data_IF_942079113266
#
_entry.id   IF_942079113266
#
_cell.length_a   1.000
_cell.length_b   1.000
_cell.length_c   1.000
_cell.angle_alpha   90.00
_cell.angle_beta   90.00
_cell.angle_gamma   90.00
#
_symmetry.space_group_name_H-M   'P 1'
#
loop_
_entity.id
_entity.type
_entity.pdbx_description
1 polymer ?
#
# COMPACT_ATOMS: atom_id res chain seq x y z
N UNK A 1 -26.14 -12.13 19.28
CA UNK A 1 -25.60 -11.53 18.54
C UNK A 1 -25.07 -13.39 17.62
N UNK A 2 -25.70 -13.68 16.72
CA UNK A 2 -25.47 -15.39 16.13
C UNK A 2 -23.85 -15.60 16.37
N UNK A 3 -23.20 -16.72 17.02
CA UNK A 3 -22.02 -17.55 16.35
C UNK A 3 -22.01 -17.40 14.78
N UNK A 4 -21.29 -16.74 14.68
CA UNK A 4 -20.14 -16.30 13.01
C UNK A 4 -19.40 -17.17 13.35
N UNK A 5 -19.23 -18.43 12.32
CA UNK A 5 -18.39 -19.04 12.59
C UNK A 5 -16.84 -18.53 12.92
N UNK A 6 -16.78 -19.42 14.18
CA UNK A 6 -15.51 -18.40 14.38
C UNK A 6 -14.42 -19.20 13.18
N UNK A 7 -13.64 -18.13 13.20
CA UNK A 7 -12.14 -18.37 12.40
C UNK A 7 -11.31 -19.57 12.35
N UNK A 8 -11.26 -20.62 11.30
CA UNK A 8 -10.62 -21.74 11.51
C UNK A 8 -8.74 -21.24 11.63
N UNK A 9 -8.53 -20.88 12.66
CA UNK A 9 -6.66 -20.12 12.86
C UNK A 9 -5.66 -21.47 12.71
N UNK A 10 -6.21 -22.87 13.17
CA UNK A 10 -5.33 -23.69 12.61
C UNK A 10 -5.14 -23.89 11.21
N UNK A 11 -6.61 -23.73 9.96
CA UNK A 11 -6.18 -24.01 8.48
C UNK A 11 -5.89 -22.86 8.62
N UNK A 12 -5.79 -21.59 8.80
CA UNK A 12 -5.50 -20.45 8.15
C UNK A 12 -3.98 -20.42 8.50
N UNK A 13 -3.29 -20.69 9.84
CA UNK A 13 -1.39 -21.22 10.23
C UNK A 13 -1.04 -22.00 9.28
N UNK A 14 -1.79 -23.19 8.74
CA UNK A 14 -1.73 -24.42 8.19
C UNK A 14 -1.14 -24.07 6.55
N UNK A 15 -2.12 -22.96 6.21
CA UNK A 15 -2.06 -22.38 4.71
C UNK A 15 -0.98 -21.06 4.40
N UNK A 16 -0.51 -20.62 5.47
CA UNK A 16 0.27 -19.56 5.83
C UNK A 16 1.75 -20.25 5.84
N UNK A 17 1.63 -21.51 6.40
CA UNK A 17 3.13 -22.27 6.47
C UNK A 17 3.36 -22.99 5.35
N UNK A 18 2.29 -23.09 4.60
CA UNK A 18 2.57 -23.87 3.19
C UNK A 18 2.99 -22.53 2.16
N UNK A 19 2.34 -21.43 2.43
CA UNK A 19 2.61 -20.50 1.64
C UNK A 19 4.23 -20.16 1.74
N UNK A 20 4.64 -20.22 3.30
CA UNK A 20 6.20 -19.15 3.38
C UNK A 20 6.71 -20.40 2.52
N UNK A 21 6.65 -21.77 2.95
CA UNK A 21 7.20 -23.11 2.36
C UNK A 21 7.54 -22.53 0.80
N UNK A 22 6.03 -22.94 0.08
CA UNK A 22 6.24 -22.00 -1.08
C UNK A 22 6.76 -21.00 -1.13
N UNK A 23 7.27 -20.23 -0.19
CA UNK A 23 7.31 -18.86 -0.85
C UNK A 23 9.04 -18.78 -0.43
N UNK A 24 10.21 -20.07 0.09
CA UNK A 24 11.19 -19.97 0.38
C UNK A 24 11.55 -19.72 1.10
N UNK A 25 10.73 -19.29 2.63
CA UNK A 25 10.65 -19.01 3.59
C UNK A 25 10.42 -19.67 4.94
N UNK A 26 11.52 -19.46 6.03
CA UNK A 26 11.42 -20.58 6.71
C UNK A 26 9.64 -20.10 7.69
N UNK A 27 8.85 -21.49 7.69
CA UNK A 27 7.48 -21.04 8.13
C UNK A 27 7.96 -20.63 10.00
N UNK A 28 8.94 -21.34 10.64
CA UNK A 28 9.07 -20.46 11.82
C UNK A 28 9.35 -19.17 11.67
N UNK A 29 9.87 -18.53 11.04
CA UNK A 29 10.19 -17.07 10.99
C UNK A 29 8.84 -16.41 10.29
N UNK A 30 8.51 -16.74 9.53
CA UNK A 30 6.92 -16.05 8.71
C UNK A 30 6.17 -16.18 9.98
N UNK A 31 6.07 -17.81 10.61
CA UNK A 31 5.25 -17.55 11.57
C UNK A 31 5.43 -17.78 13.45
N UNK A 32 6.76 -16.86 13.35
CA UNK A 32 7.15 -16.56 14.52
C UNK A 32 6.05 -15.73 15.75
N UNK A 33 5.75 -16.03 16.79
CA UNK A 33 4.92 -15.69 17.72
C UNK A 33 5.57 -14.31 17.95
N UNK A 34 6.38 -13.90 17.79
CA UNK A 34 6.70 -12.41 17.46
C UNK A 34 6.58 -11.92 17.10
N UNK A 35 6.59 -11.83 15.41
CA UNK A 35 6.29 -11.42 14.64
C UNK A 35 4.57 -11.11 14.20
N UNK A 36 4.15 -12.33 14.82
CA UNK A 36 2.32 -12.33 14.78
C UNK A 36 2.07 -11.40 15.96
N UNK A 37 3.02 -11.32 16.90
CA UNK A 37 2.49 -10.61 17.74
C UNK A 37 3.15 -8.73 18.09
N UNK A 38 3.47 -8.45 16.73
CA UNK A 38 3.92 -7.05 16.34
C UNK A 38 2.78 -6.38 15.26
N UNK A 39 1.82 -7.50 15.02
CA UNK A 39 1.23 -7.59 13.50
C UNK A 39 -0.48 -7.68 14.61
N UNK A 40 -0.80 -7.99 15.54
CA UNK A 40 -2.29 -8.28 16.05
C UNK A 40 -1.97 -7.55 17.57
N UNK A 41 -0.68 -7.29 17.89
CA UNK A 41 -0.65 -6.85 19.25
C UNK A 41 -1.27 -7.71 20.66
N UNK A 42 -1.25 -9.14 20.18
CA UNK A 42 -1.43 -10.23 21.08
C UNK A 42 0.00 -10.78 21.74
N UNK A 43 0.21 -10.90 23.01
CA UNK A 43 1.54 -11.22 24.19
C UNK A 43 1.79 -12.47 23.30
N UNK A 44 3.33 -12.54 22.84
CA UNK A 44 3.82 -13.85 21.87
C UNK A 44 3.39 -15.02 22.17
N UNK A 45 3.49 -15.19 23.99
CA UNK A 45 3.67 -16.18 24.35
C UNK A 45 2.01 -17.11 24.43
N UNK A 46 0.77 -16.00 24.01
CA UNK A 46 -0.70 -16.26 23.91
C UNK A 46 -0.77 -16.59 22.59
N UNK A 47 0.33 -16.61 21.27
CA UNK A 47 -0.30 -16.13 20.24
C UNK A 47 -0.83 -17.99 19.71
N UNK A 48 0.20 -18.63 20.52
CA UNK A 48 -0.03 -20.40 20.13
C UNK A 48 -1.06 -20.86 20.45
N UNK A 49 -1.58 -20.52 21.88
CA UNK A 49 -2.95 -21.05 22.18
C UNK A 49 -4.01 -20.07 22.06
N UNK A 50 -4.12 -18.81 21.47
CA UNK A 50 -5.06 -18.13 20.37
C UNK A 50 -5.27 -19.27 19.21
N UNK A 51 -4.43 -19.59 18.55
CA UNK A 51 -4.43 -20.15 17.20
C UNK A 51 -5.01 -21.60 17.48
N UNK A 52 -4.37 -22.08 18.59
CA UNK A 52 -5.19 -23.60 19.11
C UNK A 52 -6.73 -23.41 19.77
N UNK A 53 -7.31 -22.26 19.86
CA UNK A 53 -8.74 -22.21 20.66
C UNK A 53 -8.49 -22.39 21.87
N UNK A 54 -7.47 -22.40 22.52
CA UNK A 54 -7.23 -22.63 24.21
C UNK A 54 -6.91 -21.34 25.53
N UNK A 55 -6.97 -20.10 24.19
CA UNK A 55 -6.39 -19.14 25.05
C UNK A 55 -7.65 -18.31 26.16
N UNK A 56 -7.50 -18.05 27.16
CA UNK A 56 -8.40 -17.43 27.62
C UNK A 56 -8.67 -16.25 27.29
N UNK A 57 -10.52 -15.54 27.32
CA UNK A 57 -10.43 -14.01 26.46
C UNK A 57 -10.03 -13.28 27.48
N UNK A 58 -8.99 -12.32 27.37
CA UNK A 58 -8.54 -11.28 28.61
C UNK A 58 -9.92 -10.15 28.34
N UNK A 59 -10.43 -9.05 29.30
CA UNK A 59 -11.30 -8.34 29.22
C UNK A 59 -10.46 -7.46 28.70
N UNK A 60 -11.81 -6.54 27.56
CA UNK A 60 -11.11 -5.68 26.58
C UNK A 60 -10.24 -4.29 26.95
N UNK A 61 -10.68 -4.03 27.88
CA UNK A 61 -9.91 -2.69 28.86
C UNK A 61 -8.12 -2.82 29.34
N UNK A 62 -7.98 -4.19 29.65
CA UNK A 62 -6.80 -5.26 29.24
C UNK A 62 -6.22 -5.47 28.23
N UNK A 63 -7.01 -5.86 27.23
CA UNK A 63 -5.89 -6.27 26.10
C UNK A 63 -6.23 -4.59 25.31
N UNK A 64 -6.84 -3.81 25.35
CA UNK A 64 -6.34 -2.46 24.92
C UNK A 64 -5.41 -1.87 25.32
N UNK A 65 -5.31 -2.04 26.86
CA UNK A 65 -4.29 -1.41 27.66
C UNK A 65 -2.84 -1.83 27.08
N UNK A 66 -2.45 -3.34 26.98
CA UNK A 66 -1.30 -3.80 26.27
C UNK A 66 -0.99 -3.75 25.49
N UNK A 67 -2.44 -3.47 24.00
CA UNK A 67 -1.76 -3.86 22.77
C UNK A 67 -1.48 -2.08 22.64
N UNK A 68 -1.53 -1.19 23.57
CA UNK A 68 -1.18 0.40 22.99
C UNK A 68 -0.05 0.10 23.91
N UNK A 69 0.37 -0.60 25.14
CA UNK A 69 2.03 -0.41 25.77
C UNK A 69 2.91 -1.19 24.85
N UNK A 70 2.25 -2.14 23.98
CA UNK A 70 3.10 -3.17 22.72
C UNK A 70 3.36 -2.06 21.94
N UNK A 71 2.53 -0.97 21.52
CA UNK A 71 2.73 -0.46 20.31
C UNK A 71 3.69 0.48 20.44
N UNK A 72 3.63 1.27 21.80
CA UNK A 72 4.90 1.66 22.15
C UNK A 72 5.88 1.52 22.18
N UNK A 73 6.73 0.24 22.92
CA UNK A 73 7.54 -0.49 22.71
C UNK A 73 8.09 -1.20 21.73
N UNK A 74 7.13 -0.90 20.78
CA UNK A 74 8.12 -1.89 19.63
C UNK A 74 7.78 -0.89 18.48
N UNK A 75 7.49 -0.03 18.12
CA UNK A 75 7.57 1.41 17.05
C UNK A 75 7.79 2.89 18.25
N UNK A 76 8.93 2.61 17.94
CA UNK A 76 10.05 3.97 18.83
C UNK A 76 10.01 5.10 17.56
N UNK A 77 10.43 6.25 18.03
CA UNK A 77 10.80 7.50 17.48
C UNK A 77 12.00 7.16 16.71
N UNK A 78 12.02 8.34 15.34
CA UNK A 78 13.19 7.95 14.78
C UNK A 78 14.76 7.86 15.62
N UNK A 79 14.63 8.19 16.50
CA UNK A 79 15.76 7.98 17.67
C UNK A 79 15.67 6.73 18.77
N UNK A 80 15.01 5.75 18.37
CA UNK A 80 14.61 5.05 18.93
C UNK A 80 13.97 5.34 20.28
N UNK A 81 13.41 6.15 20.99
CA UNK A 81 12.73 6.53 22.26
C UNK A 81 11.56 5.67 21.89
N UNK A 82 11.11 6.34 23.29
CA UNK A 82 9.19 6.15 23.17
C UNK A 82 8.36 7.23 22.85
N UNK A 83 7.84 7.09 22.33
CA UNK A 83 6.63 8.51 21.55
C UNK A 83 5.82 8.38 23.14
N UNK A 84 5.81 10.11 22.98
CA UNK A 84 4.87 10.78 24.45
C UNK A 84 3.53 10.33 24.04
N UNK A 85 2.96 10.55 25.35
CA UNK A 85 1.51 10.31 25.07
C UNK A 85 0.73 11.70 24.49
N UNK A 86 1.92 13.13 24.32
CA UNK A 86 1.62 14.14 24.14
C UNK A 86 2.12 14.33 22.11
N UNK A 87 2.88 13.98 21.93
CA UNK A 87 3.18 13.40 20.62
C UNK A 87 1.86 12.78 19.63
N UNK A 88 1.63 11.59 20.50
CA UNK A 88 0.55 10.53 19.96
C UNK A 88 -0.94 10.93 20.29
N UNK A 89 -1.34 11.93 21.08
CA UNK A 89 -2.64 12.75 20.83
C UNK A 89 -2.36 13.63 19.71
N UNK A 90 -1.19 14.61 19.70
CA UNK A 90 -1.12 15.30 18.32
C UNK A 90 -1.60 15.38 17.42
N UNK A 91 -1.20 13.89 17.06
CA UNK A 91 -1.78 13.31 15.28
C UNK A 91 -2.84 13.44 14.81
N UNK A 92 -3.99 13.29 15.98
CA UNK A 92 -5.56 12.70 15.96
C UNK A 92 -6.00 14.45 16.55
N UNK A 93 -5.32 15.77 16.91
CA UNK A 93 -5.81 17.30 17.73
C UNK A 93 -6.26 16.90 18.86
N UNK A 94 -5.89 15.86 19.46
CA UNK A 94 -6.88 15.21 21.11
C UNK A 94 -6.01 16.43 22.12
N UNK A 95 -5.96 16.31 23.23
CA UNK A 95 -5.09 16.89 24.40
C UNK A 95 -4.32 15.85 24.80
N UNK A 96 -2.75 16.07 25.31
CA UNK A 96 -2.18 14.85 25.76
C UNK A 96 -2.15 13.62 26.90
N UNK A 97 -3.26 14.40 27.78
CA UNK A 97 -3.70 13.81 28.90
C UNK A 97 -4.57 12.82 28.31
N UNK A 98 -5.35 12.83 27.19
CA UNK A 98 -6.98 12.05 27.07
C UNK A 98 -6.21 10.54 26.62
N UNK A 99 -4.56 10.14 26.33
CA UNK A 99 -4.23 9.09 26.60
C UNK A 99 -3.82 8.77 28.32
N UNK A 100 -3.55 9.77 29.03
CA UNK A 100 -3.46 9.21 30.30
C UNK A 100 -4.25 7.79 30.82
N UNK A 101 -5.64 7.50 30.84
CA UNK A 101 -6.39 6.76 31.58
C UNK A 101 -5.65 5.33 30.69
N UNK A 102 -5.73 5.75 29.42
CA UNK A 102 -5.25 4.34 28.42
C UNK A 102 -4.17 3.56 28.76
N UNK A 103 -2.80 4.58 29.14
CA UNK A 103 -1.50 4.45 29.41
C UNK A 103 -1.81 3.41 30.70
N UNK A 104 -2.22 4.23 32.05
CA UNK A 104 -2.07 3.29 32.98
C UNK A 104 -3.08 2.82 33.25
N UNK A 105 -4.03 1.76 32.38
CA UNK A 105 -4.73 0.52 32.13
C UNK A 105 -5.85 1.27 32.90
N UNK A 106 -6.37 2.32 33.48
CA UNK A 106 -7.69 2.61 34.15
C UNK A 106 -8.53 3.17 33.49
N UNK A 107 -8.68 3.56 32.23
CA UNK A 107 -9.74 3.80 31.30
C UNK A 107 -9.67 3.32 29.47
N UNK A 108 -10.34 3.37 29.24
CA UNK A 108 -10.81 3.23 27.74
C UNK A 108 -10.55 4.18 26.38
N UNK A 109 -10.30 4.22 25.65
CA UNK A 109 -10.25 5.34 24.58
C UNK A 109 -11.37 5.67 23.98
N UNK A 110 -12.32 6.84 23.66
CA UNK A 110 -12.92 7.10 22.87
C UNK A 110 -12.91 6.44 21.48
N UNK A 111 -13.84 5.95 20.96
CA UNK A 111 -13.15 5.34 19.22
C UNK A 111 -12.62 6.21 18.51
N UNK A 112 -13.13 7.29 18.05
CA UNK A 112 -11.97 8.25 17.49
C UNK A 112 -10.58 8.43 18.07
N UNK A 113 -10.51 8.19 19.12
CA UNK A 113 -8.56 8.13 20.23
C UNK A 113 -8.81 6.94 19.81
N UNK A 114 -8.94 5.55 19.47
CA UNK A 114 -8.42 4.46 19.01
C UNK A 114 -8.34 4.56 17.62
N UNK A 115 -9.25 5.34 16.83
CA UNK A 115 -8.65 5.21 15.37
C UNK A 115 -7.56 6.26 14.94
N UNK A 116 -7.59 7.21 16.03
CA UNK A 116 -6.14 8.36 16.08
C UNK A 116 -4.92 7.42 16.45
N UNK A 117 -4.71 6.89 17.30
CA UNK A 117 -3.84 5.84 17.90
C UNK A 117 -3.08 5.02 17.04
N UNK A 118 -4.33 3.94 16.10
CA UNK A 118 -4.10 3.73 15.18
C UNK A 118 -3.36 3.40 14.06
N UNK A 119 -3.57 4.69 13.42
CA UNK A 119 -3.15 5.61 12.42
C UNK A 119 -1.79 6.09 12.84
N UNK A 120 -1.63 6.92 14.06
CA UNK A 120 -0.35 7.10 14.08
C UNK A 120 0.70 6.26 14.09
N UNK A 121 0.45 4.77 14.42
CA UNK A 121 1.45 3.82 14.60
C UNK A 121 0.92 2.78 13.44
N UNK A 122 0.45 3.10 12.44
CA UNK A 122 0.34 2.71 11.30
C UNK A 122 -0.20 1.09 10.98
N UNK A 123 -0.74 1.02 12.03
CA UNK A 123 -1.68 -0.28 12.10
C UNK A 123 -3.05 -0.42 11.73
N UNK A 124 -3.80 -1.84 11.23
CA UNK A 124 -5.36 -1.59 11.04
C UNK A 124 -6.44 -1.42 11.79
N UNK A 125 -7.35 -1.04 11.30
CA UNK A 125 -8.56 -0.60 12.24
C UNK A 125 -8.90 -1.80 12.81
N UNK A 126 -8.87 -1.60 13.82
CA UNK A 126 -9.74 -2.24 15.29
C UNK A 126 -8.48 -3.53 16.15
N UNK A 127 -6.97 -2.72 15.39
CA UNK A 127 -6.05 -3.74 16.23
C UNK A 127 -6.28 -3.54 17.83
N UNK A 128 -6.59 -2.34 18.31
CA UNK A 128 -6.92 -2.33 19.69
C UNK A 128 -8.20 -2.77 20.56
N UNK A 129 -9.41 -3.06 19.90
CA UNK A 129 -10.45 -3.29 19.74
C UNK A 129 -10.65 -4.96 19.61
N UNK A 130 -10.35 -5.26 18.71
CA UNK A 130 -10.50 -6.86 18.47
C UNK A 130 -10.36 -7.76 19.59
N UNK A 131 -10.88 -8.80 19.53
CA UNK A 131 -10.26 -9.87 20.55
C UNK A 131 -9.44 -10.29 19.83
N UNK A 132 -8.71 -11.89 21.05
CA UNK A 132 -7.62 -12.39 20.40
C UNK A 132 -7.44 -12.84 19.06
N UNK A 133 -8.78 -13.99 18.72
CA UNK A 133 -8.96 -14.74 17.55
C UNK A 133 -8.99 -13.78 16.40
N UNK A 134 -9.38 -12.50 16.27
CA UNK A 134 -10.03 -11.93 15.06
C UNK A 134 -8.44 -11.18 14.65
N UNK A 135 -7.77 -10.60 15.90
CA UNK A 135 -6.69 -10.51 15.68
C UNK A 135 -5.32 -10.93 14.95
N UNK A 136 -5.30 -12.39 15.41
CA UNK A 136 -4.69 -12.78 14.65
C UNK A 136 -4.73 -13.77 13.56
N UNK A 137 -6.28 -13.62 13.07
CA UNK A 137 -6.42 -14.00 11.78
C UNK A 137 -6.12 -13.39 10.84
N UNK A 138 -6.02 -11.38 11.16
CA UNK A 138 -6.05 -10.24 10.50
C UNK A 138 -4.44 -10.75 10.35
N UNK A 139 -3.26 -11.38 11.54
CA UNK A 139 -2.11 -10.89 11.46
C UNK A 139 -1.82 -12.12 10.22
N UNK A 140 -2.39 -12.99 10.68
CA UNK A 140 -2.15 -14.53 9.41
C UNK A 140 -2.17 -14.08 8.07
N UNK A 141 -3.53 -13.29 7.81
CA UNK A 141 -4.17 -13.12 6.87
C UNK A 141 -3.00 -12.12 5.63
N UNK A 142 -2.51 -10.91 6.53
CA UNK A 142 -1.35 -9.70 6.12
C UNK A 142 -0.04 -10.51 6.39
N UNK A 143 0.39 -11.54 6.65
CA UNK A 143 1.46 -12.57 6.55
C UNK A 143 1.55 -13.12 5.09
N UNK A 144 0.38 -13.69 4.64
CA UNK A 144 0.52 -14.42 3.77
C UNK A 144 0.41 -13.82 2.23
N UNK A 145 -0.63 -12.50 2.62
CA UNK A 145 -0.64 -11.51 1.42
C UNK A 145 0.57 -10.96 1.20
N UNK A 146 1.28 -10.39 2.12
CA UNK A 146 2.92 -10.04 1.62
C UNK A 146 3.75 -11.07 0.65
N UNK A 147 4.06 -11.89 1.51
CA UNK A 147 4.91 -12.87 0.59
C UNK A 147 4.11 -13.85 -0.90
N UNK A 148 3.17 -13.66 -0.92
CA UNK A 148 2.57 -13.59 -2.44
C UNK A 148 2.95 -12.52 -3.47
N UNK A 149 2.25 -11.32 -2.37
CA UNK A 149 2.77 -9.88 -3.22
C UNK A 149 4.55 -9.70 -3.94
N UNK A 150 5.12 -10.61 -2.97
CA UNK A 150 6.80 -10.38 -3.07
C UNK A 150 7.21 -11.07 -4.69
N UNK A 151 6.69 -11.95 -4.20
CA UNK A 151 7.04 -13.53 -5.81
C UNK A 151 6.14 -13.20 -6.88
N UNK A 152 4.93 -12.38 -6.64
CA UNK A 152 4.16 -12.23 -8.17
C UNK A 152 4.76 -11.22 -8.48
N UNK A 153 5.70 -10.17 -7.72
CA UNK A 153 6.12 -8.81 -8.27
C UNK A 153 7.54 -9.66 -9.23
N UNK A 154 7.80 -10.34 -8.27
CA UNK A 154 9.59 -10.65 -8.61
C UNK A 154 8.97 -11.42 -9.94
N UNK A 155 8.22 -12.49 -10.25
CA UNK A 155 7.45 -12.93 -11.25
C UNK A 155 7.10 -12.00 -12.40
N UNK A 156 6.50 -10.99 -12.07
CA UNK A 156 6.02 -10.05 -13.40
C UNK A 156 7.46 -9.46 -14.03
N UNK A 157 8.61 -8.89 -12.92
CA UNK A 157 9.79 -8.58 -13.65
C UNK A 157 10.56 -9.33 -14.17
N UNK A 158 10.46 -10.89 -13.98
CA UNK A 158 11.39 -11.86 -14.03
C UNK A 158 11.24 -12.29 -15.14
N UNK A 159 9.78 -12.65 -15.13
CA UNK A 159 9.15 -14.03 -16.25
C UNK A 159 9.45 -15.53 -15.67
N UNK A 160 10.02 -15.48 -14.87
CA UNK A 160 9.92 -16.77 -13.80
C UNK A 160 8.97 -16.98 -13.26
N UNK A 161 8.41 -18.01 -13.03
CA UNK A 161 7.53 -18.52 -11.96
C UNK A 161 7.79 -18.73 -10.63
N UNK A 162 6.89 -18.39 -9.74
CA UNK A 162 6.82 -17.98 -8.48
C UNK A 162 7.98 -19.45 -7.63
N UNK A 163 7.68 -20.68 -8.34
CA UNK A 163 8.47 -21.68 -7.70
C UNK A 163 9.72 -21.24 -8.14
N UNK A 164 10.41 -21.52 -9.40
CA UNK A 164 11.48 -21.09 -10.44
C UNK A 164 12.40 -20.02 -9.37
N UNK A 165 11.44 -18.97 -8.77
CA UNK A 165 12.54 -18.14 -8.16
C UNK A 165 12.91 -18.50 -6.70
N UNK A 166 11.76 -19.26 -5.95
CA UNK A 166 12.61 -19.63 -4.93
C UNK A 166 13.95 -20.63 -5.02
N UNK A 167 13.71 -21.33 -5.56
CA UNK A 167 14.89 -22.43 -6.32
C UNK A 167 16.15 -22.11 -6.45
N UNK A 168 15.90 -20.60 -7.61
CA UNK A 168 17.09 -19.94 -7.50
C UNK A 168 17.54 -19.02 -6.51
N UNK A 169 16.49 -18.51 -5.69
CA UNK A 169 17.11 -17.67 -4.10
C UNK A 169 17.97 -19.04 -3.28
N UNK A 170 17.67 -20.21 -3.85
CA UNK A 170 17.56 -21.44 -2.17
C UNK A 170 19.51 -21.72 -3.05
N UNK A 171 19.93 -21.01 -4.25
CA UNK A 171 20.98 -21.33 -4.69
C UNK A 171 21.07 -22.53 -5.83
N UNK A 172 19.87 -23.08 -5.68
CA UNK A 172 19.26 -24.64 -7.03
C UNK A 172 18.38 -24.01 -7.84
N UNK A 173 19.35 -23.10 -8.92
CA UNK A 173 18.15 -22.72 -10.32
C UNK A 173 17.79 -23.91 -10.94
N UNK A 174 16.81 -23.44 -11.50
CA UNK A 174 16.45 -24.81 -12.38
C UNK A 174 17.18 -24.40 -13.66
N UNK A 175 17.53 -25.65 -14.09
CA UNK A 175 18.31 -26.08 -15.28
C UNK A 175 17.51 -25.92 -16.82
N UNK A 176 16.65 -25.27 -17.03
CA UNK A 176 15.76 -25.47 -18.11
C UNK A 176 16.83 -25.42 -19.64
N UNK A 177 16.45 -26.19 -20.50
CA UNK A 177 17.00 -25.40 -21.87
C UNK A 177 16.29 -24.34 -22.63
N UNK A 178 17.39 -23.64 -22.43
CA UNK A 178 17.63 -22.13 -23.00
C UNK A 178 16.43 -21.48 -23.96
N UNK A 179 15.92 -22.32 -25.20
CA UNK A 179 14.61 -22.72 -25.92
C UNK A 179 13.59 -22.88 -24.96
N UNK A 180 13.71 -23.12 -24.22
CA UNK A 180 12.25 -23.31 -23.04
C UNK A 180 11.65 -22.31 -22.38
N UNK A 181 12.93 -22.03 -21.56
CA UNK A 181 13.13 -20.62 -20.62
C UNK A 181 12.60 -19.20 -21.60
N UNK A 182 13.52 -19.26 -22.69
CA UNK A 182 12.97 -18.02 -23.93
C UNK A 182 11.58 -18.17 -24.22
N UNK A 183 11.12 -19.39 -24.35
CA UNK A 183 9.73 -19.30 -24.83
C UNK A 183 8.57 -18.90 -23.93
N UNK A 184 8.97 -19.57 -22.21
CA UNK A 184 8.11 -19.48 -20.93
C UNK A 184 8.53 -17.68 -21.16
N UNK A 185 9.72 -17.19 -20.96
CA UNK A 185 9.26 -15.54 -20.46
C UNK A 185 8.49 -14.97 -22.19
N UNK A 186 8.70 -15.44 -22.96
CA UNK A 186 7.93 -14.41 -24.13
C UNK A 186 6.44 -15.17 -23.90
N UNK A 187 5.63 -15.79 -23.00
CA UNK A 187 4.63 -16.61 -22.99
C UNK A 187 4.14 -15.52 -21.63
N UNK A 188 4.95 -15.08 -21.09
CA UNK A 188 4.97 -14.55 -19.40
C UNK A 188 4.58 -13.33 -19.98
N UNK A 189 5.17 -12.12 -20.54
CA UNK A 189 5.46 -11.02 -21.00
C UNK A 189 3.72 -10.84 -21.91
N UNK A 190 3.57 -11.85 -22.96
CA UNK A 190 2.05 -12.09 -23.59
C UNK A 190 0.88 -11.90 -22.60
N UNK A 191 1.40 -12.60 -21.59
CA UNK A 191 -0.27 -12.91 -20.65
C UNK A 191 -0.02 -11.68 -19.52
N UNK A 192 0.75 -11.00 -19.63
CA UNK A 192 1.16 -10.09 -18.00
C UNK A 192 1.14 -8.42 -18.89
N UNK A 193 1.66 -8.21 -20.11
CA UNK A 193 1.50 -6.58 -20.66
C UNK A 193 0.80 -6.75 -21.91
N UNK A 194 -0.44 -6.51 -21.24
CA UNK A 194 -1.74 -6.49 -22.33
C UNK A 194 -2.04 -4.77 -23.06
N UNK A 195 -2.34 -5.61 -24.08
CA UNK A 195 -3.32 -3.96 -24.72
C UNK A 195 -4.18 -3.29 -23.72
N UNK A 196 -4.72 -2.20 -23.98
CA UNK A 196 -5.88 -1.67 -23.32
C UNK A 196 -7.10 -2.26 -23.45
N UNK A 197 -7.29 -3.07 -24.39
CA UNK A 197 -8.08 -3.83 -24.80
C UNK A 197 -8.24 -4.74 -23.66
N UNK A 198 -7.56 -5.48 -22.91
CA UNK A 198 -7.27 -6.68 -22.26
C UNK A 198 -6.83 -7.65 -23.08
N UNK A 199 -6.56 -7.73 -24.05
CA UNK A 199 -5.87 -9.02 -25.11
C UNK A 199 -4.25 -8.98 -25.20
N UNK A 200 -3.56 -9.92 -25.26
CA UNK A 200 -2.58 -9.91 -25.77
C UNK A 200 -1.77 -9.21 -27.63
N UNK A 201 -0.90 -8.73 -27.33
CA UNK A 201 -0.08 -8.01 -28.79
C UNK A 201 -0.22 -9.09 -29.78
N UNK A 202 -0.55 -9.54 -30.96
CA UNK A 202 -0.40 -10.12 -31.97
C UNK A 202 1.04 -9.87 -32.42
N UNK A 203 1.38 -11.39 -32.86
CA UNK A 203 2.71 -11.89 -33.44
C UNK A 203 3.31 -11.03 -34.11
N UNK A 204 1.99 -10.30 -35.48
CA UNK A 204 2.11 -9.64 -36.47
C UNK A 204 3.01 -8.00 -35.71
N UNK A 205 1.99 -7.30 -34.73
CA UNK A 205 2.53 -6.55 -34.17
C UNK A 205 3.32 -6.02 -33.34
N UNK A 206 4.31 -7.12 -32.87
CA UNK A 206 5.50 -7.16 -32.32
C UNK A 206 6.85 -7.51 -33.34
N UNK A 207 6.53 -8.40 -34.55
CA UNK A 207 7.44 -8.46 -35.31
C UNK A 207 7.57 -6.88 -35.83
N UNK A 208 6.64 -6.64 -36.39
CA UNK A 208 6.76 -4.98 -36.90
C UNK A 208 7.61 -3.90 -35.95
N UNK A 209 7.61 -3.92 -35.02
CA UNK A 209 8.16 -2.87 -33.98
C UNK A 209 9.42 -3.28 -34.63
N UNK A 210 10.12 -4.00 -35.26
CA UNK A 210 11.92 -4.43 -35.11
C UNK A 210 12.03 -4.60 -36.95
N UNK A 211 11.30 -4.15 -37.81
CA UNK A 211 11.08 -4.83 -38.87
C UNK A 211 11.57 -5.86 -39.45
N UNK A 212 11.00 -7.11 -38.38
CA UNK A 212 10.85 -8.12 -38.56
C UNK A 212 9.77 -8.90 -39.37
N UNK A 213 10.24 -10.26 -39.98
CA UNK A 213 8.89 -11.17 -40.65
C UNK A 213 8.03 -11.90 -39.35
N UNK A 214 7.05 -12.45 -39.29
CA UNK A 214 6.27 -12.86 -38.20
C UNK A 214 6.73 -14.19 -37.82
N UNK A 215 7.29 -15.24 -38.91
CA UNK A 215 7.42 -16.67 -38.61
C UNK A 215 8.55 -16.76 -37.83
N UNK A 216 9.05 -15.54 -37.71
CA UNK A 216 10.04 -16.23 -36.57
C UNK A 216 9.92 -15.92 -35.18
N UNK A 217 8.51 -14.59 -34.84
CA UNK A 217 7.57 -14.89 -33.60
C UNK A 217 6.95 -16.57 -33.34
N UNK A 218 6.47 -16.56 -35.03
CA UNK A 218 5.55 -18.04 -34.30
C UNK A 218 6.04 -19.04 -34.20
N UNK A 219 7.73 -19.34 -34.01
CA UNK A 219 8.35 -20.29 -33.84
C UNK A 219 9.00 -20.07 -32.28
N UNK A 220 9.26 -18.76 -31.88
CA UNK A 220 9.06 -19.12 -30.37
C UNK A 220 7.79 -18.99 -29.34
N UNK A 221 6.91 -18.86 -30.20
CA UNK A 221 5.83 -18.68 -30.02
C UNK A 221 5.39 -20.12 -29.35
N UNK A 222 5.67 -20.98 -30.40
CA UNK A 222 5.46 -22.40 -30.53
C UNK A 222 6.81 -23.20 -29.53
N UNK A 223 7.39 -22.36 -28.87
CA UNK A 223 8.83 -23.12 -28.63
C UNK A 223 9.65 -23.63 -29.15
N UNK A 224 9.63 -23.49 -30.87
CA UNK A 224 10.12 -24.30 -31.92
C UNK A 224 12.07 -23.68 -32.56
N UNK A 225 12.15 -22.47 -31.84
CA UNK A 225 12.96 -21.96 -32.40
C UNK A 225 13.60 -20.78 -30.76
N UNK A 226 14.62 -20.49 -31.44
CA UNK A 226 15.50 -19.00 -30.53
C UNK A 226 15.17 -17.88 -31.56
N UNK A 227 14.90 -17.05 -30.39
CA UNK A 227 15.18 -15.83 -31.91
C UNK A 227 16.34 -15.28 -31.73
N UNK A 228 16.69 -14.05 -32.86
CA UNK A 228 18.34 -14.19 -32.95
C UNK A 228 18.11 -12.77 -32.07
N UNK A 229 19.34 -12.47 -31.82
CA UNK A 229 20.35 -10.99 -30.84
C UNK A 229 19.05 -9.79 -31.50
N UNK A 230 18.61 -9.70 -32.72
CA UNK A 230 18.09 -8.40 -33.04
C UNK A 230 16.70 -8.93 -32.41
N UNK A 231 16.17 -9.97 -32.58
CA UNK A 231 14.84 -9.85 -32.00
C UNK A 231 14.83 -9.84 -30.91
N UNK A 232 15.20 -10.32 -30.32
CA UNK A 232 15.12 -10.37 -29.14
C UNK A 232 15.62 -8.85 -28.14
N UNK A 233 16.03 -8.25 -28.55
CA UNK A 233 16.11 -6.99 -28.38
C UNK A 233 14.95 -6.29 -28.92
N UNK A 234 14.35 -6.49 -30.06
CA UNK A 234 13.40 -5.76 -30.75
C UNK A 234 12.09 -6.40 -29.58
N UNK A 235 11.64 -7.21 -28.96
CA UNK A 235 10.42 -7.65 -28.11
C UNK A 235 10.47 -7.25 -26.67
N UNK A 236 12.48 -7.23 -26.24
CA UNK A 236 12.55 -6.47 -25.19
C UNK A 236 11.97 -5.24 -25.23
N UNK A 237 12.42 -4.43 -26.09
CA UNK A 237 12.17 -3.08 -26.45
C UNK A 237 10.58 -2.57 -26.26
N UNK A 238 10.06 -3.50 -27.33
CA UNK A 238 8.71 -3.44 -27.49
C UNK A 238 7.94 -3.61 -26.07
N UNK A 239 8.33 -4.20 -25.33
CA UNK A 239 7.46 -4.83 -23.75
C UNK A 239 8.03 -3.96 -22.93
N UNK A 240 9.36 -3.08 -23.51
CA UNK A 240 9.84 -2.20 -22.22
C UNK A 240 10.07 -3.00 -21.13
N UNK A 241 11.11 -3.72 -21.45
CA UNK A 241 11.87 -4.89 -20.52
C UNK A 241 13.51 -4.82 -20.90
N UNK A 242 14.32 -5.19 -19.52
CA UNK A 242 15.23 -4.83 -20.10
C UNK A 242 15.55 -6.15 -20.92
N UNK A 243 16.81 -5.82 -21.42
CA UNK A 243 18.32 -6.01 -22.07
C UNK A 243 18.58 -7.79 -22.34
N UNK A 244 18.30 -7.82 -20.92
CA UNK A 244 18.48 -9.55 -20.27
C UNK A 244 17.21 -10.05 -20.18
N UNK A 245 16.28 -9.51 -20.20
CA UNK A 245 14.57 -10.36 -19.91
C UNK A 245 14.46 -11.89 -20.48
N UNK A 246 14.75 -12.31 -22.17
CA UNK A 246 14.86 -13.24 -22.45
C UNK A 246 16.00 -14.34 -22.47
N UNK A 247 16.73 -13.78 -22.22
CA UNK A 247 18.28 -14.45 -22.38
C UNK A 247 19.32 -14.48 -21.15
N UNK A 248 19.25 -13.99 -20.12
CA UNK A 248 19.56 -13.73 -18.75
C UNK A 248 19.31 -15.32 -18.30
N UNK A 249 20.31 -15.92 -17.48
CA UNK A 249 19.99 -17.12 -17.11
C UNK A 249 19.22 -16.70 -15.51
N UNK A 250 18.54 -17.59 -14.91
CA UNK A 250 17.83 -17.10 -13.78
C UNK A 250 18.00 -16.49 -12.68
N UNK A 251 19.23 -16.45 -12.38
CA UNK A 251 19.89 -15.95 -11.41
C UNK A 251 20.54 -14.43 -11.74
N UNK A 252 20.79 -14.46 -13.01
CA UNK A 252 21.21 -12.83 -13.50
C UNK A 252 19.89 -12.09 -13.52
N UNK A 253 18.64 -12.36 -14.05
CA UNK A 253 17.68 -12.09 -14.06
C UNK A 253 17.36 -11.72 -12.67
N UNK A 254 16.90 -12.96 -11.81
CA UNK A 254 16.90 -11.98 -10.42
C UNK A 254 17.18 -10.77 -9.54
N UNK A 255 18.79 -10.60 -9.74
CA UNK A 255 20.08 -10.05 -9.61
C UNK A 255 19.51 -8.72 -9.98
N UNK A 256 19.00 -8.74 -11.38
CA UNK A 256 18.52 -7.60 -12.05
C UNK A 256 17.41 -6.71 -11.65
N UNK A 257 15.95 -7.55 -11.18
CA UNK A 257 14.57 -7.55 -10.76
C UNK A 257 14.96 -6.93 -9.02
N UNK A 258 15.80 -7.31 -8.31
CA UNK A 258 15.77 -7.08 -7.05
C UNK A 258 17.05 -6.13 -7.02
N UNK A 259 17.93 -5.35 -7.69
CA UNK A 259 18.75 -4.36 -7.64
C UNK A 259 17.56 -3.70 -8.03
N UNK A 260 17.06 -3.28 -9.12
CA UNK A 260 15.51 -2.27 -9.01
C UNK A 260 15.14 -2.49 -8.55
N UNK A 261 14.51 -2.87 -7.41
CA UNK A 261 12.93 -2.91 -5.91
C UNK A 261 14.04 -2.24 -4.83
N UNK A 262 15.55 -2.46 -4.82
CA UNK A 262 16.49 -1.81 -3.78
C UNK A 262 16.66 -0.73 -3.79
N UNK A 263 16.64 0.03 -5.60
CA UNK A 263 17.14 1.38 -6.12
C UNK A 263 15.46 2.02 -5.50
N UNK A 264 14.30 1.49 -6.26
CA UNK A 264 12.91 1.98 -6.00
C UNK A 264 12.87 2.17 -4.52
N UNK A 265 12.99 1.07 -3.33
CA UNK A 265 13.04 1.11 -1.96
C UNK A 265 14.02 2.58 -1.64
N UNK A 266 15.16 2.63 -1.99
CA UNK A 266 15.80 3.67 -1.99
C UNK A 266 15.52 5.15 -1.35
N UNK A 267 14.96 5.08 -2.69
CA UNK A 267 14.65 6.45 -3.35
C UNK A 267 13.61 6.65 -2.68
N UNK A 268 12.42 5.65 -2.23
CA UNK A 268 10.94 5.69 -1.78
C UNK A 268 11.27 6.68 -0.29
N UNK A 269 12.51 5.43 0.36
CA UNK A 269 13.14 6.06 1.21
C UNK A 269 13.43 7.58 1.92
N UNK A 270 14.04 7.79 1.24
CA UNK A 270 14.57 9.27 1.08
C UNK A 270 13.68 10.55 0.33
N UNK A 271 12.48 9.87 -0.35
CA UNK A 271 11.52 10.62 -0.19
C UNK A 271 10.42 10.51 0.72
N UNK A 272 10.67 9.91 1.48
CA UNK A 272 9.98 9.66 2.77
C UNK A 272 10.96 10.36 4.05
N UNK A 273 11.92 10.50 3.90
CA UNK A 273 13.07 11.30 5.21
C UNK A 273 13.29 12.59 4.17
N UNK A 274 12.24 12.77 3.19
CA UNK A 274 12.13 14.50 2.83
C UNK A 274 10.94 14.71 2.24
N UNK A 275 10.22 14.74 3.33
CA UNK A 275 8.51 15.20 3.13
C UNK A 275 8.13 16.27 2.45
N UNK A 276 9.02 17.14 2.36
CA UNK A 276 9.36 18.99 1.93
C UNK A 276 8.85 18.42 0.41
N UNK A 277 10.15 17.78 -0.14
CA UNK A 277 10.23 17.03 -1.90
C UNK A 277 9.59 16.45 -2.44
N UNK A 278 8.81 15.90 -1.49
CA UNK A 278 7.32 14.71 -2.16
C UNK A 278 6.11 15.97 -2.29
N UNK A 279 6.17 16.62 -1.38
CA UNK A 279 4.88 17.48 -0.99
C UNK A 279 5.30 18.71 -2.75
N UNK A 280 6.52 18.71 -3.05
CA UNK A 280 6.85 19.90 -3.69
C UNK A 280 6.74 19.72 -5.05
N UNK A 281 6.87 17.92 -5.44
CA UNK A 281 7.12 17.19 -6.39
C UNK A 281 5.82 16.91 -6.88
N UNK A 282 4.62 16.74 -6.21
CA UNK A 282 3.49 16.33 -6.12
C UNK A 282 2.02 16.98 -6.68
N UNK A 283 3.19 18.10 -6.35
CA UNK A 283 1.72 19.57 -6.41
C UNK A 283 2.13 20.96 -7.36
N UNK A 284 3.09 20.58 -8.08
CA UNK A 284 3.22 21.35 -8.96
C UNK A 284 3.98 22.67 -8.39
N UNK A 285 4.06 22.94 -7.14
CA UNK A 285 4.48 24.06 -6.06
C UNK A 285 5.50 24.59 -6.81
N UNK A 286 6.70 24.17 -7.54
CA UNK A 286 8.06 24.82 -8.28
C UNK A 286 6.78 26.02 -9.09
N UNK A 287 6.01 26.01 -9.85
CA UNK A 287 5.20 27.20 -10.60
C UNK A 287 5.11 28.19 -9.14
N UNK A 288 4.67 27.93 -8.52
CA UNK A 288 3.99 28.82 -7.01
C UNK A 288 5.34 29.39 -6.00
N UNK A 289 6.41 28.49 -6.09
CA UNK A 289 7.33 29.15 -5.57
C UNK A 289 8.31 29.68 -6.49
N UNK A 290 8.39 29.63 -7.84
CA UNK A 290 9.08 30.33 -8.34
C UNK A 290 8.81 31.77 -8.76
N UNK A 291 6.97 32.01 -8.78
CA UNK A 291 6.42 32.92 -8.56
C UNK A 291 6.82 33.98 -7.79
N UNK A 292 6.49 33.25 -6.19
CA UNK A 292 6.85 33.90 -5.20
C UNK A 292 8.17 34.47 -4.73
N UNK A 293 9.24 33.93 -5.40
CA UNK A 293 9.78 34.37 -5.55
C UNK A 293 10.52 35.88 -5.90
N UNK A 294 9.05 36.24 -6.48
CA UNK A 294 9.24 37.89 -6.92
C UNK A 294 8.58 38.57 -5.85
N UNK A 295 8.29 38.27 -5.58
CA UNK A 295 7.29 39.24 -4.29
C UNK A 295 7.66 39.63 -2.82
N UNK A 296 7.56 40.89 -2.78
CA UNK A 296 8.35 41.55 -1.44
C UNK A 296 8.16 41.15 0.02
N UNK A 297 8.65 41.44 0.92
CA UNK A 297 7.79 40.48 2.10
C UNK A 297 6.85 40.40 2.04
N UNK A 298 5.89 41.66 2.47
CA UNK A 298 4.49 42.13 2.92
C UNK A 298 3.74 41.30 1.39
N UNK A 299 4.01 40.86 0.28
CA UNK A 299 3.49 40.30 -0.84
C UNK A 299 3.44 38.89 -0.45
N UNK A 300 4.84 38.26 0.96
CA UNK A 300 5.03 36.92 1.06
C UNK A 300 3.86 36.85 2.14
N UNK A 301 3.37 37.53 3.48
CA UNK A 301 2.75 37.49 4.22
C UNK A 301 1.08 37.48 3.21
N UNK A 302 1.06 38.46 2.89
CA UNK A 302 -0.38 37.85 2.07
C UNK A 302 -0.44 36.62 1.48
N UNK A 303 0.32 36.11 0.52
CA UNK A 303 0.28 35.15 0.22
C UNK A 303 0.18 34.05 1.48
N UNK A 304 0.94 34.09 1.99
CA UNK A 304 0.54 32.93 3.54
C UNK A 304 -0.81 32.93 3.79
N UNK A 305 -1.30 34.03 4.51
CA UNK A 305 -2.63 34.50 5.04
C UNK A 305 -3.82 33.95 3.97
N UNK A 306 -3.55 34.29 2.49
CA UNK A 306 -4.51 33.67 1.64
C UNK A 306 -4.38 31.83 1.67
N UNK A 307 -3.40 31.79 1.72
CA UNK A 307 -3.04 30.03 2.11
C UNK A 307 -3.52 29.54 2.87
N UNK A 308 -3.92 29.98 3.97
CA UNK A 308 -4.62 29.32 5.28
C UNK A 308 -5.64 29.86 5.09
N UNK A 309 -6.23 30.59 4.36
CA UNK A 309 -7.94 31.00 4.09
C UNK A 309 -8.52 29.99 3.21
N UNK A 310 -7.78 29.77 2.16
CA UNK A 310 -8.09 28.33 1.08
C UNK A 310 -7.99 27.05 2.23
N UNK A 311 -6.75 26.48 2.72
CA UNK A 311 -7.19 25.65 3.53
C UNK A 311 -8.04 25.15 4.65
N UNK A 312 -8.35 26.86 5.16
CA UNK A 312 -9.58 26.93 6.52
C UNK A 312 -10.90 26.92 5.62
N UNK A 313 -10.98 27.09 4.23
CA UNK A 313 -12.45 26.80 3.21
C UNK A 313 -12.48 25.54 3.15
N UNK A 314 -11.19 24.83 2.29
CA UNK A 314 -11.35 23.62 2.15
C UNK A 314 -11.93 22.60 3.28
N UNK A 315 -11.27 22.38 4.47
CA UNK A 315 -11.73 21.97 5.33
C UNK A 315 -12.82 21.98 6.47
N UNK A 316 -13.48 22.83 5.60
CA UNK A 316 -15.41 22.87 6.05
C UNK A 316 -16.16 22.49 4.93
N UNK A 317 -15.30 22.38 3.58
CA UNK A 317 -16.00 21.46 2.57
C UNK A 317 -16.18 20.28 2.60
N UNK A 318 -15.37 19.21 3.64
CA UNK A 318 -15.15 18.01 3.59
C UNK A 318 -16.89 17.50 4.24
N UNK A 319 -17.66 17.49 3.70
CA UNK A 319 -18.41 16.67 3.80
C UNK A 319 -19.95 16.69 2.38
N UNK A 320 -20.15 15.91 1.48
CA UNK A 320 -21.06 15.59 0.72
C UNK A 320 -22.74 15.21 1.02
N UNK A 321 -23.23 15.66 1.76
CA UNK A 321 -24.80 14.84 1.91
C UNK A 321 -25.33 15.26 2.77
N UNK A 322 -26.84 15.54 2.94
CA UNK A 322 -28.34 15.32 3.11
C UNK A 322 -29.07 16.83 3.75
N UNK A 323 -29.86 17.11 2.65
CA UNK A 323 -31.43 17.67 3.41
C UNK A 323 -31.10 18.94 3.50
N UNK A 324 -32.03 19.76 2.25
CA UNK A 324 -33.14 20.76 2.48
C UNK A 324 -33.18 21.98 3.63
N UNK A 325 -33.59 22.27 2.46
CA UNK A 325 -34.92 24.41 2.63
C UNK A 325 -34.10 25.40 1.61
N UNK A 326 -34.90 25.22 0.42
CA UNK A 326 -34.87 26.58 0.20
C UNK A 326 -35.99 27.45 0.44
N UNK A 327 -36.12 29.08 1.33
CA UNK A 327 -36.82 29.85 1.61
C UNK A 327 -37.01 30.79 0.41
N UNK A 328 -37.96 30.78 -0.34
CA UNK A 328 -38.96 31.58 -0.83
C UNK A 328 -38.39 33.27 -0.78
N UNK A 329 -38.10 33.77 -2.45
CA UNK A 329 -38.43 35.15 -2.74
C UNK A 329 -39.13 36.24 -1.44
N UNK A 330 -38.76 37.15 -1.08
CA UNK A 330 -39.20 38.39 -1.13
C UNK A 330 -38.47 39.43 -1.25
N UNK A 331 -38.51 40.04 -2.86
CA UNK A 331 -37.79 40.95 -3.45
C UNK A 331 -39.20 42.93 -3.25
N UNK A 332 -39.13 43.18 -2.45
CA UNK A 332 -39.04 44.83 -2.50
C UNK A 332 -40.04 45.49 -3.40
N UNK A 333 -40.96 45.81 -3.10
CA UNK A 333 -41.65 46.95 -3.56
C UNK A 333 -41.20 48.29 -4.70
N UNK A 334 -41.62 48.61 -5.87
CA UNK A 334 -41.00 49.30 -6.74
C UNK A 334 -42.06 50.88 -6.82
N UNK A 335 -41.35 51.72 -6.43
CA UNK A 335 -41.90 52.75 -6.36
C UNK A 335 -41.31 53.57 -7.47
N UNK A 336 -42.02 54.50 -8.32
CA UNK A 336 -42.60 55.02 -8.99
C UNK A 336 -43.88 55.39 -10.38
N UNK A 337 -44.63 55.94 -10.11
CA UNK A 337 -45.69 56.64 -11.00
C UNK A 337 -46.58 57.15 -10.54
N UNK A 338 -47.48 58.00 -9.99
CA UNK A 338 -47.43 59.34 -10.40
C UNK A 338 -48.50 59.83 -11.15
N UNK A 339 -49.69 60.15 -10.58
CA UNK A 339 -50.47 61.27 -11.31
C UNK A 339 -52.04 61.02 -11.79
N UNK A 340 -53.05 61.18 -11.45
CA UNK A 340 -54.24 61.41 -12.57
C UNK A 340 -55.10 60.75 -11.65
N UNK A 341 -56.31 61.42 -11.00
CA UNK A 341 -56.60 62.91 -10.71
C UNK A 341 -58.40 62.30 -10.93
N UNK A 342 -59.01 62.94 -9.86
CA UNK A 342 -60.38 63.32 -10.37
C UNK A 342 -61.42 62.41 -9.93
N UNK A 343 -62.16 62.63 -8.56
CA UNK A 343 -62.97 62.55 -8.31
C UNK A 343 -64.21 62.96 -8.79
N UNK A 344 -65.76 62.81 -8.40
CA UNK A 344 -66.46 61.39 -7.92
C UNK A 344 -67.14 60.74 -8.28
#
# INVERSE_FOLDING_TARGET
MSAAARPDLASAWARVAGLAERSGRDPAEVLSPERLSRLCGVEPALVPRVVAGTAPEVPLCRRVHRRFLRLRATRRDKHGREWSLAAIAEDFQAPGASLGPLNAGTGMPRLGHAAGVQRFFGVYAGFLLADSQCAVEHALATTGAAAAADLEHLSYLTGMTPHDIRLTLDGAPPRLPLKAQVHQRFEHLRRTRLRADGQAHSLAAIAHSFDASGQSLTRVARGEGLPNLAAAAGIQRFYGVDGGFLLADDTEALTTALSEIEHELETAGQNAENPMLAVLRAHDVRSIVTRAGRLSPAGWKSLADHLDDLLAREGRLGRPGAGGERPLHAAVPDDRKAAEGGAP
#
